data_IF_220325069511
#
_entry.id   IF_220325069511
#
_cell.length_a   1.000
_cell.length_b   1.000
_cell.length_c   1.000
_cell.angle_alpha   90.00
_cell.angle_beta   90.00
_cell.angle_gamma   90.00
#
_symmetry.space_group_name_H-M   'P 1'
#
loop_
_entity.id
_entity.type
_entity.pdbx_description
1 polymer ?
#
# COMPACT_ATOMS: atom_id res chain seq x y z
N UNK A 1 -5.10 16.22 -2.12
CA UNK A 1 -6.36 15.78 -2.08
C UNK A 1 -6.58 14.77 -0.50
N UNK A 2 -7.66 14.90 -0.12
CA UNK A 2 -8.12 14.71 0.85
C UNK A 2 -8.47 13.10 1.36
N UNK A 3 -7.73 12.50 2.08
CA UNK A 3 -7.82 11.13 1.96
C UNK A 3 -9.27 10.94 2.92
N UNK A 4 -10.62 10.26 2.24
CA UNK A 4 -11.84 9.86 3.24
C UNK A 4 -12.08 8.75 3.47
N UNK A 5 -12.05 8.64 4.66
CA UNK A 5 -12.15 7.33 5.32
C UNK A 5 -13.02 7.07 6.66
N UNK A 6 -14.63 6.92 6.28
CA UNK A 6 -15.11 6.73 7.64
C UNK A 6 -14.93 6.60 8.54
N UNK A 7 -14.12 5.06 9.09
CA UNK A 7 -13.85 4.60 10.49
C UNK A 7 -12.69 5.29 11.23
N UNK A 8 -11.62 5.71 10.15
CA UNK A 8 -10.89 6.62 10.79
C UNK A 8 -11.07 8.11 11.04
N UNK A 9 -12.21 8.56 10.00
CA UNK A 9 -13.10 9.96 10.78
C UNK A 9 -13.45 10.03 11.81
N UNK A 10 -14.37 9.73 12.05
CA UNK A 10 -14.76 8.69 12.94
C UNK A 10 -13.87 8.58 14.03
N UNK A 11 -12.52 7.83 14.41
CA UNK A 11 -11.65 7.80 15.17
C UNK A 11 -10.75 9.11 15.61
N UNK A 12 -10.66 10.12 14.62
CA UNK A 12 -10.19 11.78 15.14
C UNK A 12 -10.64 12.26 15.24
N UNK A 13 -12.22 11.80 15.11
CA UNK A 13 -12.84 13.62 15.64
C UNK A 13 -12.53 14.14 16.38
N UNK A 14 -12.28 13.56 17.36
CA UNK A 14 -12.55 14.30 19.16
C UNK A 14 -10.62 14.52 19.15
N UNK A 15 -10.03 14.06 18.12
CA UNK A 15 -8.49 14.03 18.75
C UNK A 15 -8.09 15.76 18.49
N UNK A 16 -7.37 16.53 19.52
CA UNK A 16 -6.71 17.77 19.35
C UNK A 16 -5.39 17.62 18.45
N UNK A 17 -4.92 18.48 17.73
CA UNK A 17 -3.71 18.67 16.68
C UNK A 17 -2.29 17.95 18.01
N UNK A 18 -2.58 18.43 18.94
CA UNK A 18 -1.67 17.84 19.91
C UNK A 18 -0.92 16.02 20.06
N UNK A 19 -2.94 15.79 20.16
CA UNK A 19 -2.96 14.21 20.62
C UNK A 19 -2.77 13.80 18.87
N UNK A 20 -2.75 14.37 17.57
CA UNK A 20 -2.29 13.55 16.50
C UNK A 20 -0.55 13.63 16.35
N UNK A 21 -0.22 14.50 17.04
CA UNK A 21 1.24 14.74 16.81
C UNK A 21 2.24 13.71 17.92
N UNK A 22 1.43 13.82 19.07
CA UNK A 22 1.78 12.68 20.07
C UNK A 22 1.91 11.69 19.72
N UNK A 23 0.34 11.02 18.94
CA UNK A 23 0.38 9.92 18.31
C UNK A 23 1.22 9.75 17.45
N UNK A 24 1.29 10.57 16.55
CA UNK A 24 2.31 10.29 15.05
C UNK A 24 3.95 10.06 16.14
N UNK A 25 4.28 10.65 16.90
CA UNK A 25 5.44 10.83 17.58
C UNK A 25 5.83 9.10 18.21
N UNK A 26 4.80 8.92 18.58
CA UNK A 26 5.00 7.02 19.56
C UNK A 26 4.72 5.72 18.41
N UNK A 27 4.00 6.16 17.34
CA UNK A 27 3.63 5.26 16.32
C UNK A 27 4.89 5.35 15.17
N UNK A 28 5.92 6.44 15.06
CA UNK A 28 6.72 6.25 14.26
C UNK A 28 8.04 5.35 14.89
N UNK A 29 8.14 5.36 16.40
CA UNK A 29 9.07 4.89 16.89
C UNK A 29 8.64 2.96 17.30
N UNK A 30 7.40 2.97 16.90
CA UNK A 30 7.59 1.30 17.21
C UNK A 30 7.59 0.75 15.65
N UNK A 31 8.44 -0.66 15.77
CA UNK A 31 9.03 -1.72 15.38
C UNK A 31 7.69 -2.70 14.68
N UNK A 32 7.92 -2.90 13.31
CA UNK A 32 6.92 -3.11 12.21
C UNK A 32 7.32 -4.97 12.29
N UNK A 33 6.40 -5.77 13.19
CA UNK A 33 6.65 -7.76 13.30
C UNK A 33 6.71 -7.87 11.78
N UNK A 34 7.31 -8.36 11.46
CA UNK A 34 7.65 -9.10 10.00
C UNK A 34 6.43 -10.21 9.86
N UNK A 35 5.64 -9.90 8.37
CA UNK A 35 4.58 -10.77 8.11
C UNK A 35 5.67 -12.22 7.61
N UNK A 36 4.87 -13.21 7.65
CA UNK A 36 5.01 -14.80 7.36
C UNK A 36 4.18 -14.73 5.93
N UNK A 37 4.98 -15.31 4.70
CA UNK A 37 4.34 -15.12 3.45
C UNK A 37 3.74 -16.29 3.75
N UNK A 38 2.48 -16.80 3.20
CA UNK A 38 1.43 -17.92 3.26
C UNK A 38 1.86 -19.07 2.35
N UNK A 39 1.80 -18.14 0.91
CA UNK A 39 1.69 -19.55 -0.36
C UNK A 39 2.96 -18.70 -1.17
N UNK A 40 3.96 -19.45 -1.19
CA UNK A 40 5.27 -19.34 -2.16
C UNK A 40 4.95 -18.73 -3.55
N UNK A 41 4.25 -19.78 -4.28
CA UNK A 41 3.83 -19.08 -5.75
C UNK A 41 3.21 -18.09 -5.62
N UNK A 42 2.12 -17.58 -4.61
CA UNK A 42 1.66 -16.24 -4.80
C UNK A 42 2.75 -14.99 -4.35
N UNK A 43 3.55 -15.72 -3.55
CA UNK A 43 4.94 -14.53 -3.03
C UNK A 43 5.95 -14.84 -4.09
N UNK A 44 6.47 -15.33 -5.30
CA UNK A 44 6.77 -15.58 -6.32
C UNK A 44 6.14 -14.34 -7.41
N UNK A 45 5.12 -14.92 -7.80
CA UNK A 45 4.55 -13.59 -8.34
C UNK A 45 4.17 -12.22 -8.17
N UNK A 46 3.66 -11.87 -6.85
CA UNK A 46 3.96 -10.52 -6.31
C UNK A 46 5.02 -10.40 -6.42
N UNK A 47 6.79 -11.17 -5.99
CA UNK A 47 7.75 -10.62 -6.16
C UNK A 47 8.13 -10.02 -7.67
N UNK A 48 8.06 -10.76 -8.47
CA UNK A 48 7.69 -10.66 -10.46
C UNK A 48 7.22 -9.38 -10.15
N UNK A 49 6.39 -9.04 -10.22
CA UNK A 49 5.16 -7.78 -10.37
C UNK A 49 5.95 -6.50 -9.59
N UNK A 50 6.50 -6.82 -8.49
CA UNK A 50 7.13 -5.88 -7.63
C UNK A 50 7.67 -4.93 -8.50
N UNK A 51 8.94 -6.02 -8.63
CA UNK A 51 10.36 -5.79 -9.28
C UNK A 51 10.12 -5.59 -10.77
N UNK A 52 9.33 -6.06 -11.48
CA UNK A 52 9.34 -6.12 -12.92
C UNK A 52 7.85 -5.61 -13.12
N UNK A 53 6.90 -5.63 -13.15
CA UNK A 53 5.59 -4.62 -13.51
C UNK A 53 4.91 -5.97 -14.03
N UNK A 54 4.00 -5.68 -15.29
CA UNK A 54 3.54 -6.46 -16.05
C UNK A 54 3.22 -5.33 -16.97
N UNK A 55 4.49 -6.14 -18.13
CA UNK A 55 4.43 -5.11 -19.56
C UNK A 55 2.86 -5.39 -20.12
N UNK A 56 2.56 -6.37 -20.35
CA UNK A 56 1.62 -6.83 -21.17
C UNK A 56 -0.01 -6.00 -20.95
N UNK A 57 0.28 -5.61 -19.42
CA UNK A 57 -0.71 -5.01 -19.33
C UNK A 57 -0.53 -3.30 -18.71
N UNK A 58 0.63 -3.00 -18.86
CA UNK A 58 1.07 -1.72 -18.91
C UNK A 58 1.37 -1.72 -17.69
N UNK A 59 1.65 -2.42 -16.41
CA UNK A 59 1.67 -2.02 -15.34
C UNK A 59 3.14 -2.02 -15.19
N UNK A 60 3.58 -0.84 -14.01
CA UNK A 60 5.02 -0.25 -14.38
C UNK A 60 5.42 -1.49 -13.06
N UNK A 61 6.55 -1.27 -12.68
CA UNK A 61 7.39 -2.08 -11.47
C UNK A 61 6.67 -1.30 -9.84
N UNK A 62 6.24 -1.73 -8.78
CA UNK A 62 5.46 -1.02 -8.13
C UNK A 62 7.15 -0.56 -7.22
N UNK A 63 8.40 -1.06 -7.38
CA UNK A 63 9.44 -0.57 -6.88
C UNK A 63 10.10 0.30 -6.98
N UNK A 64 9.75 0.66 -8.72
CA UNK A 64 9.72 2.23 -9.25
C UNK A 64 9.43 3.33 -8.47
N UNK A 65 8.54 3.52 -7.50
CA UNK A 65 7.95 4.37 -6.81
C UNK A 65 8.37 4.48 -5.23
N UNK A 66 7.57 3.33 -5.16
CA UNK A 66 7.51 2.43 -3.48
C UNK A 66 9.01 1.93 -2.96
N UNK A 67 9.82 1.93 -3.53
CA UNK A 67 11.37 1.32 -3.91
C UNK A 67 11.31 0.01 -4.01
N UNK A 68 12.79 -0.73 -3.66
CA UNK A 68 12.96 -2.03 -4.30
C UNK A 68 12.58 -2.28 -2.92
N UNK A 69 12.65 -1.71 -1.51
CA UNK A 69 12.43 -2.57 -0.47
C UNK A 69 10.87 -2.47 0.57
N UNK A 70 10.37 -1.34 -0.26
CA UNK A 70 9.01 -0.83 -0.43
C UNK A 70 8.86 0.20 1.26
N UNK A 71 9.84 0.87 1.49
CA UNK A 71 10.65 2.13 1.90
C UNK A 71 9.72 3.07 1.51
N UNK A 72 9.29 2.89 0.22
CA UNK A 72 8.50 4.56 -0.02
C UNK A 72 9.29 5.82 0.04
N UNK A 73 8.99 6.73 -0.47
CA UNK A 73 9.93 8.13 -0.52
C UNK A 73 9.02 9.49 -0.11
N UNK A 74 9.13 9.91 1.54
CA UNK A 74 7.80 11.00 1.49
C UNK A 74 8.10 12.18 0.76
N UNK A 75 7.16 13.02 0.63
CA UNK A 75 6.27 12.38 1.15
C UNK A 75 4.82 12.14 -0.35
N UNK A 76 5.61 11.57 -0.88
CA UNK A 76 4.69 11.36 -2.47
C UNK A 76 4.29 9.66 -2.50
N UNK A 77 5.55 9.15 -1.97
CA UNK A 77 5.08 7.66 -2.09
C UNK A 77 5.28 7.48 -0.95
N UNK A 78 4.31 6.25 -0.25
CA UNK A 78 3.61 5.72 0.99
C UNK A 78 4.65 4.26 1.18
N UNK A 79 5.60 4.28 2.10
CA UNK A 79 5.51 2.77 2.32
C UNK A 79 4.88 2.20 2.53
N UNK A 80 5.30 0.70 1.86
CA UNK A 80 4.63 -0.34 1.64
C UNK A 80 5.00 -1.59 2.65
N UNK A 81 6.31 -1.39 2.89
CA UNK A 81 6.66 -2.78 3.79
C UNK A 81 6.57 -2.94 5.01
N UNK A 82 6.14 -4.38 4.76
CA UNK A 82 5.30 -4.74 6.10
C UNK A 82 4.04 -4.15 6.90
N UNK A 83 3.52 -3.51 5.70
CA UNK A 83 1.55 -3.56 5.77
C UNK A 83 1.09 -4.83 5.66
N UNK A 84 -0.17 -4.98 6.87
CA UNK A 84 -0.85 -5.59 6.47
C UNK A 84 -1.52 -6.27 5.02
N UNK A 85 -0.94 -7.56 4.43
CA UNK A 85 -1.49 -7.65 3.15
C UNK A 85 -2.80 -7.37 3.05
N UNK A 86 -3.69 -8.20 3.63
CA UNK A 86 -5.77 -7.81 3.73
C UNK A 86 -5.63 -6.20 2.92
N UNK A 87 -5.29 -5.23 4.34
CA UNK A 87 -5.30 -4.17 4.38
C UNK A 87 -4.45 -3.33 2.74
N UNK A 88 -3.09 -4.06 2.40
CA UNK A 88 -2.86 -3.38 0.93
C UNK A 88 -3.69 -3.63 -0.01
N UNK A 89 -4.16 -5.44 -0.23
CA UNK A 89 -5.19 -5.36 -1.43
C UNK A 89 -6.56 -5.18 -1.37
N UNK A 90 -7.10 -4.86 0.03
CA UNK A 90 -8.09 -3.64 -0.18
C UNK A 90 -8.10 -2.17 -0.44
N UNK A 91 -7.13 -1.54 -0.34
CA UNK A 91 -6.71 -0.27 -0.99
C UNK A 91 -6.41 -0.66 -2.38
N UNK A 92 -5.78 -2.18 -2.71
CA UNK A 92 -5.20 -1.57 -3.98
C UNK A 92 -6.72 -1.81 -4.76
N UNK A 93 -8.04 -2.74 -4.27
CA UNK A 93 -9.19 -2.52 -4.84
C UNK A 93 -10.05 -1.48 -4.52
N UNK A 94 -9.90 -0.59 -3.61
CA UNK A 94 -10.53 0.88 -3.32
C UNK A 94 -9.94 1.60 -4.81
N UNK A 95 -8.79 1.83 -5.05
CA UNK A 95 -8.30 2.66 -6.14
C UNK A 95 -8.72 2.28 -7.27
N UNK A 96 -8.81 0.42 -7.55
CA UNK A 96 -9.28 0.34 -8.91
C UNK A 96 -10.68 0.57 -8.72
N UNK A 97 -11.70 0.78 -7.60
CA UNK A 97 -13.23 1.36 -8.06
C UNK A 97 -13.18 2.64 -8.17
N UNK A 98 -12.41 3.27 -7.57
CA UNK A 98 -12.08 4.76 -7.62
C UNK A 98 -12.97 5.35 -6.18
N UNK A 99 -13.09 4.33 -5.35
CA UNK A 99 -13.94 4.53 -3.78
C UNK A 99 -12.60 5.23 -2.92
N UNK A 100 -11.63 4.90 -3.10
CA UNK A 100 -10.19 5.87 -2.87
C UNK A 100 -9.60 7.02 -3.97
N UNK A 101 -9.76 7.74 -3.63
CA UNK A 101 -9.16 9.11 -5.02
C UNK A 101 -8.12 10.42 -4.81
N UNK A 102 -7.54 9.58 -3.38
CA UNK A 102 -6.76 10.92 -3.00
C UNK A 102 -5.54 10.67 -3.48
N UNK A 103 -5.17 9.88 -4.93
CA UNK A 103 -4.06 9.42 -5.27
C UNK A 103 -3.64 10.81 -6.34
N UNK A 104 -1.93 11.64 -6.33
CA UNK A 104 -1.88 12.78 -7.31
C UNK A 104 -2.51 12.05 -8.98
N UNK A 105 -2.84 12.70 -9.60
CA UNK A 105 -2.21 12.37 -11.37
C UNK A 105 -3.15 11.05 -11.65
N UNK A 106 -4.16 9.97 -10.42
CA UNK A 106 -4.81 9.39 -10.66
C UNK A 106 -4.02 8.70 -10.92
N UNK A 107 -2.63 8.18 -10.24
CA UNK A 107 -1.92 7.14 -10.86
C UNK A 107 -1.59 5.77 -9.91
N UNK A 108 -2.13 5.91 -9.03
CA UNK A 108 -2.61 4.29 -8.11
C UNK A 108 -4.33 3.84 -9.18
N UNK A 109 -4.74 4.74 -9.08
CA UNK A 109 -6.06 4.48 -9.49
C UNK A 109 -6.13 4.00 -11.28
N UNK A 110 -5.23 4.14 -11.77
CA UNK A 110 -4.46 3.87 -13.18
C UNK A 110 -4.62 2.40 -13.15
N UNK A 111 -3.27 2.30 -12.25
CA UNK A 111 -2.38 1.20 -11.94
C UNK A 111 -3.01 -0.01 -11.56
N UNK A 112 -4.07 0.33 -10.05
CA UNK A 112 -5.12 -0.72 -9.75
C UNK A 112 -5.95 -1.58 -10.71
N UNK A 113 -6.44 -0.24 -11.64
CA UNK A 113 -7.48 -0.56 -12.83
C UNK A 113 -6.95 -1.59 -13.57
N UNK A 114 -5.54 -1.81 -14.16
CA UNK A 114 -5.03 -3.43 -14.68
C UNK A 114 -4.62 -4.24 -14.11
N UNK A 115 -4.80 -4.46 -12.65
CA UNK A 115 -4.34 -5.20 -12.41
C UNK A 115 -5.62 -6.25 -11.79
N UNK A 116 -5.59 -7.95 -11.62
CA UNK A 116 -6.66 -8.75 -11.28
C UNK A 116 -6.39 -8.99 -9.79
N UNK A 117 -7.34 -9.60 -9.46
CA UNK A 117 -7.51 -9.89 -8.01
C UNK A 117 -6.52 -11.37 -7.17
N UNK A 118 -6.02 -11.72 -8.29
CA UNK A 118 -4.72 -12.13 -8.15
C UNK A 118 -3.32 -11.72 -8.11
N UNK A 119 -3.20 -11.23 -9.10
CA UNK A 119 -2.32 -9.83 -9.20
C UNK A 119 -2.29 -8.72 -7.26
N UNK A 120 -3.58 -8.89 -7.06
CA UNK A 120 -3.37 -7.74 -6.14
C UNK A 120 -3.24 -8.36 -4.81
N UNK A 121 -3.67 -9.54 -4.68
CA UNK A 121 -3.06 -10.57 -3.51
C UNK A 121 -1.66 -10.91 -3.22
N UNK A 122 -1.73 -11.10 -4.60
CA UNK A 122 0.48 -11.66 -5.21
C UNK A 122 1.17 -10.60 -4.69
N UNK A 123 0.91 -9.42 -4.82
CA UNK A 123 1.63 -8.07 -4.64
C UNK A 123 1.66 -7.86 -3.35
N UNK A 124 -0.05 -7.70 -2.34
CA UNK A 124 0.02 -7.69 -1.68
C UNK A 124 0.86 -8.44 -0.30
N UNK A 125 0.53 -9.77 -0.68
CA UNK A 125 1.53 -10.64 0.01
C UNK A 125 2.99 -10.64 0.41
N UNK A 126 3.15 -10.20 -1.18
CA UNK A 126 4.70 -9.92 -1.17
C UNK A 126 5.26 -8.59 -0.38
N UNK A 127 4.73 -7.63 -0.47
CA UNK A 127 5.22 -5.91 0.12
C UNK A 127 4.83 -6.45 1.72
N UNK A 128 3.47 -7.20 2.22
CA UNK A 128 3.91 -7.89 3.93
C UNK A 128 5.10 -8.68 4.04
N UNK A 129 5.77 -8.87 3.11
CA UNK A 129 7.24 -9.68 3.91
C UNK A 129 8.16 -8.56 3.76
N UNK A 130 8.06 -7.37 2.70
CA UNK A 130 9.45 -6.57 3.01
C UNK A 130 10.25 -5.73 3.93
N UNK A 131 11.07 -5.74 4.18
CA UNK A 131 12.17 -5.13 5.28
C UNK A 131 12.89 -3.85 4.63
#
# INVERSE_FOLDING_TARGET
AVRNNPVMAGMVATLTDEDMRSLAAYFSQQKIKPAVAKDEKLLSEGQSLWRKGDFNKQVPACAGCHGPAGAGLPAQYPRLAGQHSEYTATQLKTFRTHERANDAEKVMRVIAGKLSDRQISAVAEYAAGLR
#
